data_IF_591180201877
#
_entry.id   IF_591180201877
#
_cell.length_a   1.000
_cell.length_b   1.000
_cell.length_c   1.000
_cell.angle_alpha   90.00
_cell.angle_beta   90.00
_cell.angle_gamma   90.00
#
_symmetry.space_group_name_H-M   'P 1'
#
loop_
_entity.id
_entity.type
_entity.pdbx_description
1 polymer ?
#
# COMPACT_ATOMS: atom_id res chain seq x y z
N UNK A 1 0.33 23.01 -24.16
CA UNK A 1 -0.35 22.27 -23.27
C UNK A 1 -0.46 21.83 -21.93
N UNK A 2 -1.06 22.00 -21.27
CA UNK A 2 -0.91 21.85 -19.93
C UNK A 2 -0.94 20.13 -19.71
N UNK A 3 -0.05 19.72 -19.20
CA UNK A 3 0.19 18.15 -19.33
C UNK A 3 -0.83 17.96 -18.07
N UNK A 4 -1.79 17.93 -17.66
CA UNK A 4 -2.74 17.59 -16.54
C UNK A 4 -2.12 16.03 -16.37
N UNK A 5 -1.47 15.92 -15.40
CA UNK A 5 -1.34 14.99 -14.71
C UNK A 5 -2.82 14.46 -14.50
N UNK A 6 -3.22 13.07 -15.01
CA UNK A 6 -4.23 12.95 -14.17
C UNK A 6 -4.64 12.70 -13.09
N UNK A 7 -5.33 13.14 -12.26
CA UNK A 7 -5.28 12.36 -10.32
C UNK A 7 -5.36 10.76 -10.26
N UNK A 8 -4.67 10.70 -9.69
CA UNK A 8 -3.83 9.18 -9.50
C UNK A 8 -5.37 8.57 -8.79
N UNK A 9 -5.65 7.21 -9.69
CA UNK A 9 -7.33 6.64 -9.33
C UNK A 9 -6.65 5.45 -8.44
N UNK A 10 -7.38 5.27 -7.42
CA UNK A 10 -7.71 4.38 -6.49
C UNK A 10 -7.04 2.99 -7.20
N UNK A 11 -7.29 2.32 -8.58
CA UNK A 11 -6.35 1.33 -8.93
C UNK A 11 -4.96 1.36 -9.43
N UNK A 12 -4.65 2.79 -9.94
CA UNK A 12 -2.95 3.14 -9.77
C UNK A 12 -2.31 2.80 -8.44
N UNK A 13 -3.21 3.57 -7.29
CA UNK A 13 -2.66 3.47 -6.18
C UNK A 13 -2.38 2.25 -5.52
N UNK A 14 -3.51 1.41 -5.56
CA UNK A 14 -3.51 -0.31 -5.30
C UNK A 14 -2.33 -0.82 -6.07
N UNK A 15 -2.05 -0.66 -7.10
CA UNK A 15 -1.62 -1.11 -8.26
C UNK A 15 0.04 -0.80 -7.69
N UNK A 16 0.26 -0.09 -7.49
CA UNK A 16 1.41 0.25 -6.77
C UNK A 16 2.01 0.39 -5.20
N UNK A 17 0.72 -0.05 -4.41
CA UNK A 17 1.36 -0.65 -3.42
C UNK A 17 1.66 -2.16 -3.66
N UNK A 18 0.67 -2.93 -4.30
CA UNK A 18 0.90 -4.05 -4.43
C UNK A 18 2.23 -4.53 -5.11
N UNK A 19 2.66 -3.67 -6.05
CA UNK A 19 3.79 -3.69 -6.20
C UNK A 19 5.01 -3.75 -5.15
N UNK A 20 5.37 -2.22 -4.61
CA UNK A 20 5.56 -1.99 -3.56
C UNK A 20 5.79 -3.37 -2.52
N UNK A 21 4.89 -3.84 -1.98
CA UNK A 21 4.79 -5.16 -1.29
C UNK A 21 5.54 -5.96 -2.12
N UNK A 22 5.20 -6.54 -3.08
CA UNK A 22 6.00 -7.36 -3.74
C UNK A 22 7.56 -7.55 -3.47
N UNK A 23 7.88 -6.33 -4.10
CA UNK A 23 9.45 -6.17 -3.98
C UNK A 23 9.98 -6.12 -2.95
N UNK A 24 9.31 -5.51 -2.13
CA UNK A 24 9.73 -5.34 -0.24
C UNK A 24 9.70 -6.85 0.30
N UNK A 25 8.55 -7.73 0.37
CA UNK A 25 8.71 -8.92 0.99
C UNK A 25 9.01 -9.73 0.04
N UNK A 26 9.88 -9.79 -1.24
CA UNK A 26 10.20 -11.05 -2.26
C UNK A 26 9.28 -11.98 -2.41
N UNK A 27 7.86 -11.00 -2.31
CA UNK A 27 7.12 -12.13 -3.14
C UNK A 27 6.95 -12.64 -4.73
N UNK A 28 6.18 -13.48 -5.29
CA UNK A 28 6.29 -13.71 -6.69
C UNK A 28 5.18 -12.60 -7.33
N UNK A 29 5.97 -12.22 -8.30
CA UNK A 29 5.17 -11.19 -9.54
C UNK A 29 3.55 -11.61 -9.04
N UNK A 30 3.28 -10.99 -9.28
CA UNK A 30 1.49 -10.70 -9.47
C UNK A 30 0.99 -11.57 -8.37
N UNK A 31 1.18 -12.04 -7.07
CA UNK A 31 0.96 -13.27 -6.53
C UNK A 31 -0.10 -12.36 -5.14
N UNK A 32 0.26 -11.29 -5.31
CA UNK A 32 -0.48 -10.36 -3.96
C UNK A 32 -1.63 -10.11 -4.94
N UNK A 33 -2.97 -9.66 -4.24
CA UNK A 33 -4.32 -8.99 -4.63
C UNK A 33 -4.50 -8.29 -3.71
N UNK A 34 -5.64 -7.20 -4.46
CA UNK A 34 -6.40 -6.08 -3.33
C UNK A 34 -7.22 -6.57 -2.11
N UNK A 35 -7.47 -7.84 -2.47
CA UNK A 35 -8.41 -8.29 -0.97
C UNK A 35 -7.37 -9.44 -0.43
N UNK A 36 -6.13 -9.60 -0.62
CA UNK A 36 -5.68 -10.37 0.12
C UNK A 36 -5.26 -9.60 1.61
N UNK A 37 -5.52 -10.18 2.97
CA UNK A 37 -4.65 -9.98 4.23
C UNK A 37 -3.24 -9.81 3.74
N UNK A 38 -2.72 -8.91 3.76
CA UNK A 38 -1.07 -9.28 3.91
C UNK A 38 -1.04 -9.83 4.71
N UNK A 39 -0.95 -9.74 6.17
CA UNK A 39 -0.71 -10.72 7.70
C UNK A 39 -0.71 -11.80 6.87
N UNK A 40 -1.34 -12.79 6.15
CA UNK A 40 -2.01 -14.10 6.51
C UNK A 40 -1.23 -14.38 5.17
N UNK A 41 -1.69 -13.37 3.95
CA UNK A 41 -0.66 -14.20 2.89
C UNK A 41 0.61 -13.78 2.85
N UNK A 42 1.53 -12.69 3.12
CA UNK A 42 2.51 -12.60 3.37
C UNK A 42 3.60 -13.04 4.36
N UNK A 43 2.25 -13.55 5.69
CA UNK A 43 3.12 -14.17 6.46
C UNK A 43 3.71 -13.24 8.10
N UNK A 44 3.88 -11.85 7.84
CA UNK A 44 3.90 -10.85 8.33
C UNK A 44 3.70 -10.48 9.80
N UNK A 45 4.88 -10.00 11.05
CA UNK A 45 4.25 -9.74 12.15
C UNK A 45 4.13 -8.14 11.79
N UNK A 46 3.26 -7.29 13.08
CA UNK A 46 3.00 -6.01 13.29
C UNK A 46 4.56 -4.96 12.68
N UNK A 47 5.84 -5.67 13.28
CA UNK A 47 6.62 -4.53 12.89
C UNK A 47 7.34 -4.92 11.34
N UNK A 48 7.12 -6.05 10.65
CA UNK A 48 7.22 -5.90 8.93
C UNK A 48 6.03 -5.02 8.50
N UNK A 49 4.84 -4.77 9.49
CA UNK A 49 3.77 -4.31 8.18
C UNK A 49 3.99 -3.24 8.47
N UNK A 50 4.41 -2.38 9.86
CA UNK A 50 5.16 -1.13 9.99
C UNK A 50 6.01 -0.40 9.25
N UNK A 51 7.44 -1.20 8.91
CA UNK A 51 8.39 -1.36 7.78
C UNK A 51 8.11 -1.11 6.45
N UNK A 52 6.26 -1.60 6.24
CA UNK A 52 6.01 -2.07 4.65
C UNK A 52 5.27 -0.05 4.67
N UNK A 53 4.74 0.08 5.41
CA UNK A 53 4.29 0.96 5.79
C UNK A 53 4.75 2.54 5.47
N UNK A 54 6.03 2.25 6.39
CA UNK A 54 6.94 3.62 5.92
C UNK A 54 7.85 3.52 4.61
N UNK A 55 7.54 2.39 3.95
CA UNK A 55 8.30 2.73 2.70
C UNK A 55 7.00 3.18 1.82
N UNK A 56 5.83 3.00 2.14
CA UNK A 56 4.99 3.37 1.46
C UNK A 56 4.55 5.08 1.56
N UNK A 57 4.52 5.58 2.97
CA UNK A 57 5.25 7.06 3.18
C UNK A 57 6.11 7.19 2.22
N UNK A 58 7.13 6.70 2.34
CA UNK A 58 8.07 7.70 1.79
C UNK A 58 8.05 7.53 -0.08
N UNK A 59 7.39 6.41 -0.45
CA UNK A 59 7.29 6.48 -1.94
C UNK A 59 6.25 7.63 -2.28
N UNK A 60 4.74 7.53 -1.76
CA UNK A 60 3.89 8.33 -1.94
C UNK A 60 4.25 9.85 -1.65
N UNK A 61 4.92 10.09 -0.85
CA UNK A 61 5.32 11.68 0.24
C UNK A 61 4.72 11.84 0.87
N UNK A 62 3.67 11.05 1.74
CA UNK A 62 2.49 11.54 2.82
C UNK A 62 3.28 10.58 4.00
N UNK A 63 2.13 11.12 5.43
CA UNK A 63 2.45 10.63 6.34
C UNK A 63 1.22 9.84 6.77
N UNK A 64 1.33 8.38 7.35
CA UNK A 64 -0.12 7.52 7.36
C UNK A 64 0.08 7.67 9.23
N UNK A 65 -0.58 7.77 9.93
CA UNK A 65 -0.21 8.19 11.64
C UNK A 65 -1.47 6.97 11.88
N UNK A 66 -1.01 6.44 12.68
CA UNK A 66 -0.83 4.83 13.59
C UNK A 66 -2.41 4.95 13.32
N UNK A 67 -2.96 5.76 13.57
CA UNK A 67 -5.05 5.86 13.44
C UNK A 67 -5.44 6.02 12.83
N UNK A 68 -4.68 5.93 11.51
CA UNK A 68 -5.66 5.64 10.17
C UNK A 68 -4.86 4.93 9.78
N UNK A 69 -4.50 3.86 9.64
CA UNK A 69 -3.71 2.09 9.61
C UNK A 69 -4.34 1.13 10.87
N UNK A 70 -4.95 1.39 11.86
CA UNK A 70 -5.49 0.55 12.72
C UNK A 70 -6.61 -0.30 12.52
N UNK A 71 -6.36 -1.75 12.42
CA UNK A 71 -7.06 -2.44 12.16
C UNK A 71 -7.00 -2.58 10.35
N UNK A 72 -6.18 -1.77 9.66
CA UNK A 72 -6.35 -2.25 8.55
C UNK A 72 -5.27 -3.34 8.46
N UNK A 73 -5.87 -4.01 7.61
CA UNK A 73 -5.48 -5.48 7.23
C UNK A 73 -5.69 -6.36 5.68
N UNK A 74 -5.89 -5.45 4.94
CA UNK A 74 -5.98 -5.93 3.55
C UNK A 74 -5.11 -4.51 2.27
N UNK A 75 -4.69 -5.02 0.93
CA UNK A 75 -4.24 -4.00 0.38
C UNK A 75 -5.25 -2.98 -0.12
N UNK A 76 -6.39 -3.45 -0.60
CA UNK A 76 -7.72 -2.43 -0.83
C UNK A 76 -7.83 -1.53 0.12
N UNK A 77 -7.71 -1.69 1.54
CA UNK A 77 -8.30 -0.65 2.55
C UNK A 77 -7.39 0.08 2.63
N UNK A 78 -5.79 -0.25 2.70
CA UNK A 78 -4.89 0.30 2.99
C UNK A 78 -4.63 1.24 1.30
N UNK A 79 -4.77 0.80 0.65
CA UNK A 79 -4.82 1.94 -0.48
C UNK A 79 -5.73 2.81 -0.17
N UNK A 80 -7.05 2.71 0.28
CA UNK A 80 -8.59 3.71 0.39
C UNK A 80 -7.09 4.81 1.21
N UNK A 81 -6.67 4.39 2.08
CA UNK A 81 -6.01 5.33 3.06
C UNK A 81 -5.24 6.27 2.67
N UNK A 82 -4.29 5.45 1.47
CA UNK A 82 -3.25 6.11 1.29
C UNK A 82 -3.76 7.06 -0.05
N UNK A 83 -4.88 6.61 -0.55
CA UNK A 83 -5.91 7.98 -1.76
C UNK A 83 -6.07 8.99 -1.15
N UNK A 84 -6.26 8.92 0.14
CA UNK A 84 -7.16 9.84 1.20
C UNK A 84 -6.18 11.06 1.43
N UNK A 85 -4.85 10.60 1.09
CA UNK A 85 -3.83 11.35 1.91
C UNK A 85 -2.91 11.92 0.75
N UNK A 86 -3.14 11.79 -0.57
CA UNK A 86 -2.57 12.27 -1.72
C UNK A 86 -2.98 13.34 -2.08
#
# INVERSE_FOLDING_TARGET
>A
MVDLEPMRTIEQTTQEILELATKHFKAAPGSLKPNDDFYKKLGIDSLQALEMLSRLENHFHIELPDYEVQGVSDFKTLAERVQARL
#
